data_IF_386449123187
#
_entry.id   IF_386449123187
#
_cell.length_a   1.000
_cell.length_b   1.000
_cell.length_c   1.000
_cell.angle_alpha   90.00
_cell.angle_beta   90.00
_cell.angle_gamma   90.00
#
_symmetry.space_group_name_H-M   'P 1'
#
loop_
_entity.id
_entity.type
_entity.pdbx_description
1 polymer ?
#
# COMPACT_ATOMS: atom_id res chain seq x y z
N UNK A 1 -48.59 -30.05 14.14
CA UNK A 1 -47.11 -30.24 15.34
C UNK A 1 -46.17 -29.46 14.71
N UNK A 2 -45.78 -28.96 15.76
CA UNK A 2 -45.78 -28.15 16.78
C UNK A 2 -45.32 -27.03 16.29
N UNK A 3 -45.64 -25.90 16.13
CA UNK A 3 -46.04 -24.44 17.58
C UNK A 3 -44.90 -24.83 18.45
N UNK A 4 -44.21 -23.56 18.10
CA UNK A 4 -44.42 -22.45 20.02
C UNK A 4 -44.02 -20.88 19.50
N UNK A 5 -45.07 -20.38 19.47
CA UNK A 5 -44.89 -18.47 19.55
C UNK A 5 -44.66 -18.15 20.72
N UNK A 6 -44.75 -16.91 21.24
CA UNK A 6 -43.38 -15.69 21.30
C UNK A 6 -43.13 -15.23 23.14
N UNK A 7 -42.12 -14.72 23.33
CA UNK A 7 -41.80 -13.85 24.61
C UNK A 7 -41.27 -12.07 24.43
N UNK A 8 -42.27 -11.78 24.72
CA UNK A 8 -42.48 -10.29 24.94
C UNK A 8 -40.77 -9.76 25.55
N UNK A 9 -40.29 -8.54 25.05
CA UNK A 9 -39.43 -8.05 25.39
C UNK A 9 -39.23 -6.66 24.95
N UNK A 10 -40.89 -5.96 24.83
CA UNK A 10 -40.88 -4.68 24.94
C UNK A 10 -40.39 -4.54 26.12
N UNK A 11 -39.02 -3.15 26.81
CA UNK A 11 -39.12 -2.65 27.44
C UNK A 11 -38.03 -1.30 26.78
N UNK A 12 -38.99 -0.28 26.72
CA UNK A 12 -38.80 0.62 27.42
C UNK A 12 -37.60 1.72 27.52
N UNK A 13 -38.26 2.68 26.57
CA UNK A 13 -37.14 3.91 26.69
C UNK A 13 -36.26 4.30 28.11
N UNK A 14 -35.51 4.13 27.79
CA UNK A 14 -34.59 4.76 28.74
C UNK A 14 -34.22 6.12 28.59
N UNK A 15 -34.49 7.03 28.16
CA UNK A 15 -33.98 8.55 28.09
C UNK A 15 -33.31 8.80 29.70
N UNK A 16 -31.43 8.24 29.64
CA UNK A 16 -30.94 8.68 30.95
C UNK A 16 -31.00 10.29 30.50
N UNK A 17 -31.77 11.26 31.12
CA UNK A 17 -31.77 12.37 31.25
C UNK A 17 -30.27 12.51 32.39
N UNK A 18 -29.08 12.90 31.98
CA UNK A 18 -28.35 13.12 32.88
C UNK A 18 -29.07 14.99 33.09
N UNK A 19 -29.25 15.04 34.68
CA UNK A 19 -29.58 15.84 35.68
C UNK A 19 -28.47 16.36 35.77
N UNK A 20 -28.64 17.82 35.75
CA UNK A 20 -27.43 18.67 36.18
C UNK A 20 -27.81 18.80 37.41
N UNK A 21 -26.52 19.05 37.94
CA UNK A 21 -26.28 20.16 39.19
C UNK A 21 -25.81 19.62 40.85
N UNK A 22 -24.45 20.65 40.73
CA UNK A 22 -23.57 20.26 42.44
C UNK A 22 -22.10 19.46 42.73
N UNK A 23 -21.58 20.23 42.48
CA UNK A 23 -20.02 20.68 43.04
C UNK A 23 -19.02 19.30 44.55
N UNK A 24 -18.45 18.82 43.75
CA UNK A 24 -17.51 18.56 44.36
C UNK A 24 -16.50 19.33 44.28
N UNK A 25 -15.70 19.05 45.52
CA UNK A 25 -14.59 19.90 46.18
C UNK A 25 -13.52 20.37 45.21
N UNK A 26 -12.83 20.88 45.07
CA UNK A 26 -11.59 20.81 44.11
C UNK A 26 -10.14 19.98 44.82
N UNK A 27 -9.92 18.98 44.05
CA UNK A 27 -9.00 18.27 44.93
C UNK A 27 -7.56 18.99 44.27
N UNK A 28 -6.48 19.33 45.36
CA UNK A 28 -5.18 19.94 45.35
C UNK A 28 -4.40 18.93 44.58
N UNK A 29 -4.43 19.04 43.63
CA UNK A 29 -2.73 18.27 42.67
C UNK A 29 -3.24 18.23 41.20
N UNK A 30 -4.06 18.48 40.76
CA UNK A 30 -4.51 18.04 38.98
C UNK A 30 -3.60 19.28 38.20
N UNK A 31 -2.55 19.07 37.66
CA UNK A 31 -2.28 19.97 36.29
C UNK A 31 -3.09 19.80 35.32
N UNK A 32 -3.79 20.95 35.58
CA UNK A 32 -5.07 21.57 34.80
C UNK A 32 -4.45 21.46 33.16
N UNK A 33 -4.81 20.59 32.46
CA UNK A 33 -4.29 20.18 30.84
C UNK A 33 -5.34 21.43 30.15
N UNK A 34 -4.54 22.16 29.55
CA UNK A 34 -5.17 23.59 28.48
C UNK A 34 -6.11 22.95 27.30
N UNK A 35 -6.57 23.92 26.43
CA UNK A 35 -7.23 23.57 24.86
C UNK A 35 -5.81 23.36 24.26
N UNK A 36 -4.39 24.04 24.47
CA UNK A 36 -3.48 24.31 23.99
C UNK A 36 -2.44 23.08 23.91
N UNK A 37 -2.30 22.51 25.35
CA UNK A 37 -1.92 21.17 25.41
C UNK A 37 -1.98 20.47 24.42
N UNK A 38 -3.61 20.46 24.57
CA UNK A 38 -4.28 19.62 23.68
C UNK A 38 -4.59 19.39 22.48
N UNK A 39 -4.27 20.58 21.73
CA UNK A 39 -3.58 21.09 20.21
C UNK A 39 -2.27 20.35 20.16
N UNK A 40 -1.68 21.21 20.93
CA UNK A 40 -0.18 20.66 20.41
C UNK A 40 0.11 19.27 20.88
N UNK A 41 -0.45 18.14 22.06
CA UNK A 41 -0.61 17.14 21.38
C UNK A 41 -0.97 16.40 20.41
N UNK A 42 -2.09 16.40 20.26
CA UNK A 42 -2.79 16.43 19.12
C UNK A 42 -1.58 16.93 17.67
N UNK A 43 -1.01 17.96 17.34
CA UNK A 43 -0.08 18.21 16.36
C UNK A 43 1.05 17.04 16.66
N UNK A 44 1.98 17.00 17.97
CA UNK A 44 2.66 15.93 17.38
C UNK A 44 2.25 14.46 17.67
N UNK A 45 1.26 13.91 17.97
CA UNK A 45 0.55 13.11 17.49
C UNK A 45 0.49 12.73 16.17
N UNK A 46 -0.27 13.78 15.27
CA UNK A 46 -0.58 13.43 13.42
C UNK A 46 1.04 13.83 13.10
N UNK A 47 2.15 14.52 13.50
CA UNK A 47 3.34 14.53 12.60
C UNK A 47 4.51 13.04 13.13
N UNK A 48 3.88 12.67 13.91
CA UNK A 48 4.51 11.18 14.42
C UNK A 48 4.13 10.35 13.91
N UNK A 49 2.71 10.28 13.00
CA UNK A 49 1.77 9.29 12.44
C UNK A 49 2.06 10.04 11.34
N UNK A 50 2.34 11.22 10.47
CA UNK A 50 2.83 11.46 8.91
C UNK A 50 4.31 10.65 8.80
N UNK A 51 5.29 11.22 9.87
CA UNK A 51 6.74 10.27 9.44
C UNK A 51 6.71 9.16 9.72
N UNK A 52 6.10 8.08 10.68
CA UNK A 52 6.29 6.95 10.33
C UNK A 52 5.30 6.28 9.20
N UNK A 53 4.43 7.00 8.91
CA UNK A 53 3.60 6.54 7.36
C UNK A 53 4.62 7.06 5.92
N UNK A 54 5.64 8.02 6.22
CA UNK A 54 6.45 8.19 5.43
C UNK A 54 7.89 7.14 5.44
N UNK A 55 8.18 6.54 6.14
CA UNK A 55 9.26 5.58 6.74
C UNK A 55 8.77 4.26 6.06
N UNK A 56 7.77 3.99 6.27
CA UNK A 56 6.56 2.56 5.63
C UNK A 56 7.08 3.07 4.12
N UNK A 57 6.74 3.77 3.91
CA UNK A 57 6.54 4.37 2.23
C UNK A 57 7.90 4.39 1.61
N UNK A 58 9.06 4.80 2.18
CA UNK A 58 10.12 4.93 1.59
C UNK A 58 10.67 3.72 1.86
N UNK A 59 10.62 2.72 3.01
CA UNK A 59 11.12 1.58 3.25
C UNK A 59 10.40 0.24 2.43
N UNK A 60 9.06 0.25 1.78
CA UNK A 60 8.64 -0.26 0.75
C UNK A 60 9.50 0.24 -0.74
N UNK A 61 9.66 1.52 -1.17
CA UNK A 61 9.70 1.99 -1.84
C UNK A 61 11.18 1.33 -2.61
N UNK A 62 12.34 0.99 -1.85
CA UNK A 62 13.71 1.07 -1.54
C UNK A 62 13.49 -0.52 -1.11
N UNK A 63 12.86 -0.99 -1.72
CA UNK A 63 12.93 -2.66 -1.12
C UNK A 63 12.60 -3.40 -2.45
N UNK A 64 11.59 -2.71 -3.59
CA UNK A 64 11.07 -2.35 -4.77
C UNK A 64 12.23 -1.66 -5.79
N UNK A 65 12.58 -1.10 -5.78
CA UNK A 65 13.99 -0.51 -6.02
C UNK A 65 15.09 -2.13 -5.92
N UNK A 66 15.53 -1.95 -5.18
CA UNK A 66 16.70 -3.39 -5.08
C UNK A 66 16.09 -5.02 -6.02
N UNK A 67 14.62 -5.51 -5.93
CA UNK A 67 14.33 -6.01 -6.85
C UNK A 67 14.27 -5.77 -8.34
N UNK A 68 14.48 -4.58 -8.62
CA UNK A 68 14.09 -3.75 -9.76
C UNK A 68 15.76 -4.33 -10.34
N UNK A 69 16.12 -3.79 -9.55
CA UNK A 69 17.80 -3.54 -9.85
C UNK A 69 18.18 -4.84 -10.52
N UNK A 70 17.89 -6.23 -9.75
CA UNK A 70 18.66 -7.80 -9.68
C UNK A 70 17.28 -8.47 -11.14
N UNK A 71 16.10 -7.87 -11.16
CA UNK A 71 15.62 -7.85 -12.28
C UNK A 71 15.83 -7.47 -13.28
N UNK A 72 16.45 -6.08 -13.39
CA UNK A 72 17.32 -5.69 -15.10
C UNK A 72 18.25 -6.00 -14.93
N UNK A 73 19.57 -6.71 -14.38
CA UNK A 73 20.38 -7.66 -14.69
C UNK A 73 19.96 -8.82 -15.43
N UNK A 74 18.96 -9.27 -14.60
CA UNK A 74 18.06 -10.67 -15.89
C UNK A 74 17.57 -10.56 -17.00
N UNK A 75 17.16 -8.99 -16.89
CA UNK A 75 16.47 -8.64 -17.83
C UNK A 75 17.80 -8.47 -19.45
N UNK A 76 19.12 -8.09 -19.06
CA UNK A 76 20.15 -7.89 -19.45
C UNK A 76 20.72 -8.71 -20.01
N UNK A 77 20.68 -9.99 -19.09
CA UNK A 77 20.77 -11.73 -19.64
C UNK A 77 20.08 -12.15 -20.51
N UNK A 78 18.93 -11.93 -20.39
CA UNK A 78 17.79 -12.26 -20.99
C UNK A 78 17.80 -11.95 -22.67
N UNK A 79 18.37 -10.93 -22.77
CA UNK A 79 18.62 -9.75 -24.08
C UNK A 79 19.78 -10.34 -25.06
N UNK A 80 20.59 -10.83 -24.00
CA UNK A 80 22.24 -11.30 -24.40
C UNK A 80 22.06 -13.25 -24.94
N UNK A 81 20.93 -13.50 -24.72
CA UNK A 81 20.47 -15.01 -24.82
C UNK A 81 19.44 -15.21 -25.58
N UNK A 82 18.80 -14.12 -25.74
CA UNK A 82 17.62 -14.01 -27.37
C UNK A 82 18.49 -13.82 -28.13
N UNK A 83 19.47 -12.29 -28.12
CA UNK A 83 20.08 -12.28 -29.50
C UNK A 83 20.85 -13.43 -30.12
N UNK A 84 20.86 -14.74 -29.50
CA UNK A 84 21.26 -15.85 -30.13
C UNK A 84 20.69 -16.80 -31.04
N UNK A 85 18.78 -16.62 -30.71
CA UNK A 85 17.89 -17.03 -31.48
C UNK A 85 18.04 -16.64 -33.08
N UNK A 86 17.16 -17.03 -33.55
CA UNK A 86 16.90 -17.54 -35.13
C UNK A 86 15.46 -17.67 -35.72
N UNK A 87 15.15 -17.43 -37.24
CA UNK A 87 14.07 -17.61 -37.27
C UNK A 87 12.76 -16.96 -36.80
N UNK A 88 11.83 -17.78 -36.86
CA UNK A 88 10.42 -17.74 -36.05
C UNK A 88 10.39 -17.53 -34.34
N UNK A 89 11.63 -18.40 -33.86
CA UNK A 89 12.13 -18.37 -32.34
C UNK A 89 12.31 -16.78 -32.15
N UNK A 90 13.37 -16.37 -32.96
CA UNK A 90 13.79 -14.76 -32.94
C UNK A 90 12.81 -13.40 -32.71
N UNK A 91 11.42 -13.53 -33.50
CA UNK A 91 10.49 -12.87 -33.88
C UNK A 91 9.67 -13.01 -32.75
N UNK A 92 9.43 -13.81 -32.59
CA UNK A 92 8.58 -14.19 -31.21
C UNK A 92 9.04 -13.74 -30.15
N UNK A 93 10.31 -13.96 -29.40
CA UNK A 93 11.31 -13.86 -28.47
C UNK A 93 10.80 -11.89 -28.55
N UNK A 94 11.48 -11.12 -29.71
CA UNK A 94 11.55 -9.64 -30.07
C UNK A 94 9.85 -9.26 -29.25
N UNK A 95 9.11 -9.44 -29.80
CA UNK A 95 7.92 -9.44 -29.46
C UNK A 95 7.26 -9.15 -28.00
N UNK A 96 7.70 -10.09 -27.11
CA UNK A 96 7.82 -10.27 -25.69
C UNK A 96 8.88 -9.56 -25.46
N UNK A 97 10.16 -9.50 -25.75
CA UNK A 97 11.00 -8.63 -25.19
C UNK A 97 10.19 -7.00 -25.33
N UNK A 98 9.77 -6.97 -26.18
CA UNK A 98 8.88 -5.27 -26.63
C UNK A 98 8.01 -5.47 -25.47
N UNK A 99 6.86 -6.29 -24.84
CA UNK A 99 6.34 -5.96 -24.37
C UNK A 99 6.62 -5.97 -22.28
N UNK A 100 7.55 -7.11 -22.36
CA UNK A 100 8.63 -6.75 -21.41
C UNK A 100 9.26 -5.57 -21.17
N UNK A 101 9.62 -4.19 -21.92
CA UNK A 101 10.26 -3.41 -21.91
C UNK A 101 9.43 -1.91 -21.60
N UNK A 102 8.14 -2.33 -22.14
CA UNK A 102 6.88 -1.47 -21.95
C UNK A 102 6.10 -1.66 -20.85
N UNK A 103 6.72 -3.00 -20.15
CA UNK A 103 6.03 -3.15 -18.61
C UNK A 103 7.17 -2.88 -18.03
N UNK A 104 8.13 -2.47 -18.07
CA UNK A 104 9.08 -2.01 -17.13
C UNK A 104 9.33 -0.57 -17.20
N UNK A 105 8.96 0.09 -18.40
CA UNK A 105 8.98 1.46 -18.19
C UNK A 105 8.04 2.17 -17.29
N UNK A 106 6.65 1.36 -17.31
CA UNK A 106 5.59 1.85 -16.85
C UNK A 106 5.58 1.73 -15.06
N UNK A 107 6.12 0.23 -14.97
CA UNK A 107 6.45 0.35 -13.40
C UNK A 107 7.49 1.58 -13.16
N UNK A 108 8.29 1.67 -13.89
CA UNK A 108 9.26 3.32 -13.72
C UNK A 108 7.97 4.62 -13.43
N UNK A 109 7.92 4.66 -14.40
CA UNK A 109 6.46 5.74 -14.18
C UNK A 109 5.78 5.89 -13.13
N UNK A 110 5.06 4.54 -12.37
CA UNK A 110 4.06 4.09 -11.45
C UNK A 110 5.12 4.41 -10.08
N UNK A 111 6.58 4.06 -10.49
CA UNK A 111 7.29 4.25 -9.38
C UNK A 111 7.66 5.79 -8.48
N UNK A 112 7.99 6.62 -9.52
CA UNK A 112 8.16 8.09 -9.86
C UNK A 112 6.56 8.51 -8.62
N UNK A 113 5.79 8.24 -9.19
CA UNK A 113 4.50 8.35 -8.81
C UNK A 113 3.75 8.41 -7.51
N UNK A 114 4.44 7.06 -7.22
CA UNK A 114 4.88 6.79 -5.39
C UNK A 114 5.59 7.68 -4.73
N UNK A 115 6.93 7.38 -5.04
CA UNK A 115 7.72 7.75 -4.54
C UNK A 115 7.42 10.14 -4.28
N UNK A 116 6.61 10.50 -5.06
CA UNK A 116 5.92 11.64 -5.04
C UNK A 116 4.88 12.18 -4.19
N UNK A 117 4.25 11.05 -3.52
CA UNK A 117 3.05 11.09 -3.25
C UNK A 117 3.02 11.14 -1.56
N UNK A 118 1.63 11.70 -1.03
CA UNK A 118 1.71 11.72 0.21
C UNK A 118 1.18 10.78 0.79
N UNK A 119 1.19 10.68 2.55
CA UNK A 119 0.82 9.67 3.05
C UNK A 119 -0.64 9.45 2.97
N UNK A 120 -1.83 10.40 2.59
CA UNK A 120 -3.42 9.60 2.59
C UNK A 120 -3.30 8.64 0.72
N UNK A 121 -2.05 9.51 0.16
CA UNK A 121 -2.49 8.42 -1.22
C UNK A 121 -1.49 7.38 -1.68
N UNK A 122 -0.65 7.07 -0.68
CA UNK A 122 0.45 5.86 -0.42
C UNK A 122 -0.15 4.45 -1.13
N UNK A 123 -1.24 3.82 -0.45
CA UNK A 123 -1.63 3.04 -0.14
C UNK A 123 -2.11 2.29 -1.31
N UNK A 124 -3.27 3.30 -2.43
CA UNK A 124 -3.76 3.17 -3.61
C UNK A 124 -2.45 3.14 -4.35
N UNK A 125 -1.63 3.73 -4.73
CA UNK A 125 -0.16 3.52 -5.59
C UNK A 125 0.37 2.88 -5.34
N UNK A 126 0.10 2.26 -3.84
CA UNK A 126 1.04 0.70 -3.27
C UNK A 126 0.72 -0.01 -4.49
N UNK A 127 -0.92 -0.49 -4.31
CA UNK A 127 -1.29 -1.50 -5.17
C UNK A 127 -1.30 -1.25 -6.95
N UNK A 128 -0.91 0.11 -7.19
CA UNK A 128 -0.97 0.01 -8.71
C UNK A 128 0.38 -0.32 -8.86
N UNK A 129 1.68 -0.37 -8.08
CA UNK A 129 2.65 -0.57 -8.26
C UNK A 129 3.26 -2.31 -8.10
N UNK A 130 2.40 -2.97 -7.11
CA UNK A 130 2.46 -4.30 -7.04
C UNK A 130 1.51 -5.16 -8.06
N UNK A 131 0.54 -4.34 -8.61
CA UNK A 131 0.23 -5.12 -9.68
C UNK A 131 1.30 -4.88 -11.08
N UNK A 132 1.53 -3.96 -11.43
CA UNK A 132 2.38 -3.69 -12.55
C UNK A 132 3.94 -4.52 -12.13
N UNK A 133 3.99 -4.69 -10.84
CA UNK A 133 5.32 -5.76 -10.50
C UNK A 133 5.35 -6.68 -11.12
N UNK A 134 3.41 -7.00 -10.57
CA UNK A 134 3.78 -8.87 -11.17
C UNK A 134 3.49 -8.81 -12.53
N UNK A 135 2.84 -7.62 -12.96
CA UNK A 135 2.28 -7.87 -14.51
C UNK A 135 3.94 -7.89 -15.47
N UNK A 136 5.25 -6.97 -14.91
CA UNK A 136 6.15 -7.19 -15.61
C UNK A 136 6.98 -8.52 -14.88
N UNK A 137 7.08 -9.08 -13.74
CA UNK A 137 7.74 -10.04 -13.64
C UNK A 137 6.80 -11.77 -14.70
N UNK A 138 5.52 -11.73 -14.68
CA UNK A 138 4.68 -12.51 -15.86
C UNK A 138 5.24 -12.18 -17.38
N UNK A 139 5.40 -11.11 -17.64
CA UNK A 139 6.36 -10.55 -18.96
C UNK A 139 7.75 -10.92 -19.13
N UNK A 140 8.46 -11.18 -17.89
CA UNK A 140 9.87 -11.65 -18.05
C UNK A 140 9.95 -12.80 -18.11
N UNK A 141 8.92 -13.73 -17.06
CA UNK A 141 8.75 -15.27 -17.44
C UNK A 141 8.23 -15.64 -18.87
N UNK A 142 7.25 -15.08 -19.48
CA UNK A 142 7.06 -15.35 -20.49
C UNK A 142 8.45 -15.02 -21.36
N UNK A 143 9.01 -14.25 -21.76
CA UNK A 143 10.19 -14.25 -22.16
C UNK A 143 10.93 -14.53 -22.14
N UNK A 144 11.07 -15.25 -20.74
CA UNK A 144 12.43 -16.31 -20.32
C UNK A 144 12.39 -17.42 -21.18
N UNK A 145 11.19 -17.93 -21.38
CA UNK A 145 10.46 -18.98 -21.62
C UNK A 145 10.84 -19.20 -23.03
N UNK A 146 11.09 -18.88 -24.24
CA UNK A 146 11.65 -18.34 -25.35
C UNK A 146 13.22 -18.84 -25.58
N UNK A 147 14.06 -18.57 -24.25
CA UNK A 147 15.42 -18.78 -24.25
C UNK A 147 16.17 -19.85 -23.46
N UNK A 148 14.70 -20.80 -23.04
CA UNK A 148 15.12 -21.96 -21.94
C UNK A 148 15.74 -23.36 -22.66
N UNK A 149 15.99 -23.43 -23.42
CA UNK A 149 17.15 -24.48 -24.41
C UNK A 149 16.95 -26.11 -22.80
#
# INVERSE_FOLDING_TARGET
MRYFTPCCFSLSLFLVACADESSTPPVPGETQVTGEDVKQKIGEAADTAKEFTKQKRDEYAKQLDQQLEGLDEKIAELETKGAKLKDDAKVEWNKKLEDLKSKRGKLSEKLKEFNASSSEAWEGLKKDLDIAWGNLKEAYDKTAEEVKE
#
